data_IF_679710133144
#
_entry.id   IF_679710133144
#
_cell.length_a   1.000
_cell.length_b   1.000
_cell.length_c   1.000
_cell.angle_alpha   90.00
_cell.angle_beta   90.00
_cell.angle_gamma   90.00
#
_symmetry.space_group_name_H-M   'P 1'
#
loop_
_entity.id
_entity.type
_entity.pdbx_description
1 polymer ?
#
# COMPACT_ATOMS: atom_id res chain seq x y z
N UNK A 1 -13.88 -18.43 -23.72
CA UNK A 1 -13.63 -17.94 -22.79
C UNK A 1 -15.14 -18.60 -21.51
N UNK A 2 -15.00 -19.41 -20.96
CA UNK A 2 -16.18 -20.08 -20.09
C UNK A 2 -16.52 -18.69 -18.89
N UNK A 3 -17.45 -18.11 -18.90
CA UNK A 3 -17.86 -17.63 -17.59
C UNK A 3 -18.05 -18.33 -16.39
N UNK A 4 -17.67 -18.86 -15.43
CA UNK A 4 -18.34 -19.61 -14.68
C UNK A 4 -18.85 -18.70 -13.87
N UNK A 5 -20.15 -18.90 -13.54
CA UNK A 5 -21.14 -18.84 -12.46
C UNK A 5 -21.08 -19.61 -11.05
N UNK A 6 -20.59 -19.39 -10.52
CA UNK A 6 -20.16 -19.74 -9.18
C UNK A 6 -21.56 -19.75 -9.18
N UNK A 7 -21.90 -20.89 -8.16
CA UNK A 7 -23.19 -21.74 -7.47
C UNK A 7 -23.46 -21.20 -6.21
N UNK A 8 -23.35 -20.02 -5.75
CA UNK A 8 -24.07 -19.24 -4.59
C UNK A 8 -25.61 -18.63 -5.19
N UNK A 9 -26.44 -18.95 -6.42
CA UNK A 9 -27.12 -18.41 -6.47
C UNK A 9 -28.42 -19.68 -6.85
N UNK A 10 -27.85 -20.74 -6.50
CA UNK A 10 -29.16 -21.91 -6.55
C UNK A 10 -28.57 -23.00 -5.54
N UNK A 11 -28.01 -23.00 -4.67
CA UNK A 11 -27.18 -23.71 -3.47
C UNK A 11 -27.04 -23.46 -2.54
N UNK A 12 -28.17 -24.20 -1.57
CA UNK A 12 -28.01 -23.57 -0.02
C UNK A 12 -26.57 -23.17 0.74
N UNK A 13 -25.34 -23.86 0.30
CA UNK A 13 -24.12 -23.75 0.32
C UNK A 13 -23.46 -21.80 0.15
N UNK A 14 -24.11 -21.94 -1.30
CA UNK A 14 -23.82 -20.63 -1.63
C UNK A 14 -24.85 -19.20 -0.85
N UNK A 15 -25.96 -19.36 0.00
CA UNK A 15 -26.08 -18.27 0.39
C UNK A 15 -25.94 -17.99 1.98
N UNK A 16 -25.14 -19.15 2.44
CA UNK A 16 -24.63 -18.69 3.76
C UNK A 16 -23.16 -17.74 3.45
N UNK A 17 -22.65 -18.26 2.58
CA UNK A 17 -21.27 -17.91 2.09
C UNK A 17 -21.48 -16.41 1.79
N UNK A 18 -22.28 -15.53 1.65
CA UNK A 18 -22.97 -14.09 0.82
C UNK A 18 -23.57 -13.58 2.66
N UNK A 19 -24.39 -14.26 3.15
CA UNK A 19 -24.82 -13.98 4.53
C UNK A 19 -23.49 -13.57 5.27
N UNK A 20 -22.67 -14.38 5.68
CA UNK A 20 -21.23 -14.29 6.70
C UNK A 20 -20.27 -12.76 6.12
N UNK A 21 -20.24 -12.92 4.32
CA UNK A 21 -19.26 -12.07 4.10
C UNK A 21 -19.93 -10.34 3.75
N UNK A 22 -21.42 -10.40 3.54
CA UNK A 22 -21.78 -8.94 2.73
C UNK A 22 -23.07 -8.66 3.19
N UNK A 23 -24.09 -9.48 2.94
CA UNK A 23 -24.95 -9.36 3.59
C UNK A 23 -25.25 -10.35 4.84
N UNK A 24 -25.90 -9.64 6.14
CA UNK A 24 -26.98 -10.45 6.94
C UNK A 24 -27.75 -9.63 7.88
N UNK A 25 -28.87 -10.45 8.04
CA UNK A 25 -30.16 -9.83 8.65
C UNK A 25 -29.13 -9.20 10.03
N UNK A 26 -28.86 -8.62 10.23
CA UNK A 26 -27.94 -7.94 11.70
C UNK A 26 -28.66 -7.51 12.53
N UNK A 27 -29.17 -7.27 13.95
CA UNK A 27 -30.47 -6.41 14.47
C UNK A 27 -31.42 -6.06 13.70
N UNK A 28 -31.98 -6.88 12.90
CA UNK A 28 -33.53 -7.09 12.38
C UNK A 28 -33.58 -5.87 11.48
N UNK A 29 -32.30 -5.40 11.33
CA UNK A 29 -32.15 -4.54 9.30
C UNK A 29 -31.83 -5.02 8.69
N UNK A 30 -33.18 -5.77 7.65
CA UNK A 30 -32.54 -6.12 5.96
C UNK A 30 -31.45 -5.47 5.41
N UNK A 31 -30.36 -5.98 5.32
CA UNK A 31 -29.36 -5.87 4.01
C UNK A 31 -28.28 -5.23 4.99
N UNK A 32 -28.03 -5.38 5.85
CA UNK A 32 -26.80 -4.71 6.73
C UNK A 32 -25.49 -5.22 5.81
N UNK A 33 -24.60 -3.94 5.51
CA UNK A 33 -23.01 -4.64 5.39
C UNK A 33 -22.26 -5.31 6.00
N UNK A 34 -22.59 -5.74 6.09
CA UNK A 34 -21.54 -6.94 6.73
C UNK A 34 -20.02 -6.89 6.65
N UNK A 35 -20.03 -6.66 5.12
CA UNK A 35 -18.67 -6.49 4.61
C UNK A 35 -17.68 -5.44 4.98
N UNK A 36 -18.33 -4.11 5.28
CA UNK A 36 -18.01 -2.82 6.35
C UNK A 36 -17.06 -3.73 7.22
N UNK A 37 -17.71 -4.18 8.37
CA UNK A 37 -17.06 -5.19 9.55
C UNK A 37 -15.64 -5.60 9.25
N UNK A 38 -15.84 -6.94 8.10
CA UNK A 38 -14.98 -6.96 7.73
C UNK A 38 -13.81 -6.26 7.28
N UNK A 39 -13.40 -5.06 6.43
CA UNK A 39 -12.80 -4.27 6.23
C UNK A 39 -12.41 -3.80 7.49
N UNK A 40 -13.33 -2.79 8.58
CA UNK A 40 -12.57 -2.08 9.64
C UNK A 40 -12.26 -3.28 10.56
N UNK A 41 -12.50 -4.54 10.77
CA UNK A 41 -11.75 -5.68 11.25
C UNK A 41 -9.97 -5.99 11.27
N UNK A 42 -10.29 -5.52 9.54
CA UNK A 42 -8.42 -6.06 8.73
C UNK A 42 -7.75 -4.72 9.17
N UNK A 43 -8.81 -3.42 8.60
CA UNK A 43 -7.65 -2.68 8.75
C UNK A 43 -7.43 -2.17 10.53
N UNK A 44 -8.08 -2.75 10.87
CA UNK A 44 -7.53 -2.42 12.74
C UNK A 44 -6.34 -3.66 12.73
N UNK A 45 -6.48 -4.33 12.11
CA UNK A 45 -5.84 -5.43 12.57
C UNK A 45 -4.03 -5.05 11.77
N UNK A 46 -4.17 -5.28 10.38
CA UNK A 46 -3.13 -4.29 9.71
C UNK A 46 -2.63 -3.32 10.49
N UNK A 47 -3.80 -2.49 10.99
CA UNK A 47 -2.88 -0.68 11.72
C UNK A 47 -2.16 -1.64 13.09
N UNK A 48 -2.72 -2.36 13.70
CA UNK A 48 -2.10 -2.92 14.93
C UNK A 48 -0.72 -3.22 14.42
N UNK A 49 -1.05 -4.37 13.22
CA UNK A 49 0.52 -5.11 13.16
C UNK A 49 1.24 -4.15 12.76
N UNK A 50 1.48 -2.96 12.33
CA UNK A 50 2.32 -1.85 11.39
C UNK A 50 2.34 -0.89 12.40
N UNK A 51 1.68 -0.74 13.32
CA UNK A 51 1.81 0.80 14.46
C UNK A 51 2.57 0.21 15.78
N UNK A 52 2.64 -1.31 15.84
CA UNK A 52 2.38 -1.79 17.50
C UNK A 52 3.45 -2.92 17.92
N UNK A 53 3.79 -2.97 16.19
CA UNK A 53 4.73 -4.57 16.61
C UNK A 53 6.80 -4.38 15.75
N UNK A 54 6.96 -5.26 15.97
CA UNK A 54 8.52 -5.01 15.34
C UNK A 54 8.44 -4.95 14.03
N UNK A 55 7.68 -5.84 13.63
CA UNK A 55 7.09 -6.40 12.14
C UNK A 55 7.03 -4.53 11.46
N UNK A 56 6.18 -3.97 11.81
CA UNK A 56 5.83 -2.33 10.92
C UNK A 56 7.29 -1.32 11.13
N UNK A 57 7.97 -1.40 12.39
CA UNK A 57 9.15 -0.99 12.80
C UNK A 57 10.43 -1.43 11.59
N UNK A 58 10.45 -2.62 11.63
CA UNK A 58 11.42 -3.62 10.23
C UNK A 58 11.21 -2.95 9.28
N UNK A 59 9.89 -3.08 8.81
CA UNK A 59 9.34 -3.23 7.25
C UNK A 59 9.15 -1.47 6.89
N UNK A 60 8.95 -0.59 7.84
CA UNK A 60 9.51 1.27 7.87
C UNK A 60 11.19 1.26 7.55
N UNK A 61 11.77 0.35 8.67
CA UNK A 61 13.62 1.17 8.24
C UNK A 61 13.92 0.34 7.10
N UNK A 62 13.62 -1.20 6.68
CA UNK A 62 14.04 -1.64 5.86
C UNK A 62 13.62 -0.97 4.12
N UNK A 63 12.44 -0.03 4.44
CA UNK A 63 11.80 0.60 3.26
C UNK A 63 12.47 2.07 3.06
N UNK A 64 13.42 2.31 4.31
CA UNK A 64 14.06 4.10 4.01
C UNK A 64 15.22 3.72 4.12
N UNK A 65 15.92 3.04 4.23
CA UNK A 65 17.72 2.14 3.58
C UNK A 65 17.71 0.81 4.00
N UNK A 66 17.66 0.37 3.17
CA UNK A 66 17.80 -1.18 2.81
C UNK A 66 19.57 -2.15 3.70
N UNK A 67 20.10 -1.13 3.32
CA UNK A 67 21.65 -1.16 3.75
C UNK A 67 22.39 -0.90 5.14
N UNK A 68 21.86 0.13 5.62
CA UNK A 68 21.39 0.86 6.95
C UNK A 68 20.91 -0.69 7.70
N UNK A 69 19.56 -0.54 6.89
CA UNK A 69 18.91 -1.59 7.83
C UNK A 69 19.80 -2.92 8.38
N UNK A 70 20.55 -3.46 7.09
CA UNK A 70 21.48 -4.44 6.94
C UNK A 70 22.38 -4.74 8.24
N UNK A 71 23.17 -3.58 8.34
CA UNK A 71 23.97 -2.56 9.19
C UNK A 71 23.56 -2.83 10.47
N UNK A 72 22.68 -2.71 10.72
CA UNK A 72 22.01 -2.66 12.01
C UNK A 72 22.04 -4.10 12.60
N UNK A 73 22.28 -5.00 11.85
CA UNK A 73 22.11 -6.42 12.22
C UNK A 73 20.28 -7.14 11.81
N UNK A 74 19.79 -6.38 11.09
CA UNK A 74 18.45 -6.87 10.76
C UNK A 74 18.33 -8.03 9.98
N UNK A 75 17.63 -8.79 9.74
CA UNK A 75 17.75 -10.12 8.67
C UNK A 75 16.97 -9.58 7.46
N UNK A 76 17.23 -8.79 6.57
CA UNK A 76 16.44 -8.02 5.69
C UNK A 76 15.46 -9.26 4.59
N UNK A 77 16.51 -10.63 4.32
CA UNK A 77 15.51 -11.03 3.34
C UNK A 77 14.84 -11.86 4.25
N UNK A 78 14.62 -12.33 5.41
CA UNK A 78 13.70 -12.77 6.35
C UNK A 78 12.85 -11.86 6.72
N UNK A 79 12.78 -10.73 6.51
CA UNK A 79 11.57 -9.53 6.98
C UNK A 79 10.89 -9.63 5.30
N UNK A 80 11.58 -9.20 4.42
CA UNK A 80 10.95 -9.44 2.93
C UNK A 80 9.76 -10.43 2.60
N UNK A 81 10.54 -11.53 3.09
CA UNK A 81 9.83 -12.64 3.14
C UNK A 81 8.21 -12.80 3.98
N UNK A 82 8.25 -12.43 5.32
CA UNK A 82 7.41 -12.17 5.78
C UNK A 82 6.56 -11.12 5.85
N UNK A 83 7.16 -9.78 5.02
CA UNK A 83 5.85 -8.76 4.57
C UNK A 83 5.11 -9.16 3.14
N UNK A 84 6.18 -9.97 2.51
CA UNK A 84 5.16 -10.74 0.71
C UNK A 84 4.44 -11.45 1.54
N UNK A 85 4.54 -12.88 2.51
CA UNK A 85 3.85 -13.59 2.92
C UNK A 85 2.24 -12.93 4.02
N UNK A 86 2.42 -11.68 4.72
CA UNK A 86 1.73 -10.95 5.23
C UNK A 86 0.36 -10.54 3.89
N UNK A 87 1.31 -9.78 2.73
CA UNK A 87 0.70 -9.26 1.89
C UNK A 87 -0.80 -10.03 0.86
N UNK A 88 0.32 -11.66 0.45
CA UNK A 88 -0.67 -12.34 -0.05
C UNK A 88 -1.45 -12.69 0.80
N UNK A 89 -1.41 -13.06 2.14
CA UNK A 89 -2.69 -13.67 2.68
C UNK A 89 -3.73 -12.26 3.08
N UNK A 90 -3.70 -10.85 2.88
CA UNK A 90 -4.57 -9.74 3.09
C UNK A 90 -4.79 -9.78 1.40
N UNK A 91 -4.04 -10.26 0.60
CA UNK A 91 -4.78 -10.42 -0.99
C UNK A 91 -5.79 -11.37 -1.14
N UNK A 92 -5.78 -12.63 -0.56
CA UNK A 92 -6.39 -14.07 -0.72
C UNK A 92 -8.14 -13.50 0.15
N UNK A 93 -7.73 -12.58 1.41
CA UNK A 93 -8.72 -12.43 2.11
C UNK A 93 -9.93 -11.27 0.90
N UNK A 94 -9.27 -10.72 0.29
CA UNK A 94 -9.64 -9.44 -0.25
C UNK A 94 -10.50 -10.37 -1.15
N UNK A 95 -9.34 -11.33 -2.07
CA UNK A 95 -10.03 -11.98 -3.32
C UNK A 95 -11.39 -12.82 -2.86
N UNK A 96 -11.28 -13.66 -1.31
CA UNK A 96 -12.72 -14.04 -1.06
C UNK A 96 -13.61 -13.26 -0.46
N UNK A 97 -13.55 -12.30 -0.37
CA UNK A 97 -14.69 -10.90 -0.02
C UNK A 97 -15.27 -10.20 -1.38
N UNK A 98 -14.20 -10.38 -2.43
CA UNK A 98 -14.71 -9.90 -4.10
C UNK A 98 -15.71 -11.38 -4.20
N UNK A 99 -14.89 -12.37 -4.33
CA UNK A 99 -15.80 -13.31 -4.91
C UNK A 99 -17.43 -13.79 -4.32
N UNK A 100 -17.12 -13.51 -3.08
CA UNK A 100 -18.40 -13.28 -2.11
C UNK A 100 -19.36 -12.42 -2.88
N UNK A 101 -18.75 -10.94 -3.52
CA UNK A 101 -19.45 -9.91 -3.54
C UNK A 101 -20.06 -10.22 -4.92
N UNK A 102 -19.59 -10.43 -5.67
CA UNK A 102 -20.06 -10.77 -7.28
C UNK A 102 -20.50 -12.76 -7.69
N UNK A 103 -21.79 -12.50 -8.51
CA UNK A 103 -22.57 -13.74 -8.64
C UNK A 103 -22.12 -14.61 -10.02
N UNK A 104 -20.71 -13.51 -10.61
CA UNK A 104 -20.13 -14.42 -11.78
C UNK A 104 -18.99 -13.99 -11.79
N UNK A 105 -17.61 -14.71 -11.99
CA UNK A 105 -16.51 -14.53 -12.02
C UNK A 105 -15.99 -14.90 -13.49
N UNK A 106 -15.48 -14.29 -14.23
CA UNK A 106 -14.67 -15.02 -15.51
C UNK A 106 -13.29 -14.61 -15.08
N UNK A 107 -12.66 -14.86 -15.95
CA UNK A 107 -10.95 -14.94 -16.14
C UNK A 107 -11.12 -13.55 -16.59
N UNK A 108 -10.02 -12.63 -15.91
CA UNK A 108 -9.65 -11.59 -15.87
C UNK A 108 -10.10 -10.61 -15.13
N UNK A 109 -11.47 -10.76 -14.22
CA UNK A 109 -12.39 -10.53 -13.13
C UNK A 109 -11.09 -9.86 -11.97
N UNK A 110 -11.25 -8.19 -11.85
CA UNK A 110 -10.15 -8.26 -11.05
C UNK A 110 -8.62 -7.47 -11.60
N UNK A 111 -8.70 -7.89 -12.59
CA UNK A 111 -7.53 -6.92 -13.57
C UNK A 111 -7.50 -5.67 -13.35
N UNK A 112 -6.60 -4.68 -13.13
CA UNK A 112 -6.39 -3.21 -13.34
C UNK A 112 -6.84 -2.75 -11.13
N UNK A 113 -7.47 -4.00 -10.30
CA UNK A 113 -7.38 -3.33 -9.02
C UNK A 113 -6.31 -3.17 -8.68
N UNK A 114 -5.27 -4.05 -8.86
CA UNK A 114 -3.75 -3.63 -8.09
C UNK A 114 -3.34 -2.01 -8.32
N UNK A 115 -3.98 -1.87 -9.63
CA UNK A 115 -3.38 0.10 -9.89
C UNK A 115 -4.04 0.65 -9.31
N UNK A 116 -5.28 0.50 -8.89
CA UNK A 116 -6.13 1.42 -7.97
C UNK A 116 -6.24 1.02 -6.40
N UNK A 117 -5.52 -0.13 -6.07
CA UNK A 117 -4.83 0.18 -4.54
C UNK A 117 -3.53 0.84 -4.59
N UNK A 118 -2.72 0.51 -5.46
CA UNK A 118 -1.16 1.31 -5.28
C UNK A 118 -1.45 3.06 -5.56
N UNK A 119 -2.88 3.28 -6.26
CA UNK A 119 -2.66 4.65 -6.50
C UNK A 119 -3.63 4.87 -5.10
N UNK A 120 -4.57 4.54 -4.77
CA UNK A 120 -5.25 4.87 -3.21
C UNK A 120 -3.99 5.11 -2.14
N UNK A 121 -3.33 4.37 -1.55
CA UNK A 121 -1.96 4.14 -1.38
C UNK A 121 -0.87 4.99 -1.69
N UNK A 122 -0.67 5.83 -2.58
CA UNK A 122 -0.07 6.74 -2.95
C UNK A 122 -0.64 8.50 -2.67
N UNK A 123 -1.80 8.47 -2.82
CA UNK A 123 -2.84 9.42 -2.33
C UNK A 123 -3.16 9.33 -1.23
N UNK A 124 -3.19 8.68 -0.30
CA UNK A 124 -2.83 8.50 1.05
C UNK A 124 -1.80 8.74 1.84
N UNK A 125 -0.88 9.20 1.14
CA UNK A 125 0.85 10.19 1.70
C UNK A 125 1.73 9.01 2.13
N UNK A 126 1.17 7.39 1.16
CA UNK A 126 2.37 6.57 1.64
C UNK A 126 3.32 6.78 0.65
N UNK A 127 4.70 6.79 0.60
CA UNK A 127 5.59 7.26 -0.29
C UNK A 127 6.38 6.19 -0.99
N UNK A 128 6.14 5.86 -2.61
CA UNK A 128 6.81 4.99 -2.94
C UNK A 128 8.10 4.44 -3.02
N UNK A 129 8.68 5.67 -2.69
CA UNK A 129 10.11 5.24 -2.18
C UNK A 129 10.59 4.47 -1.23
N UNK A 130 9.64 4.46 -0.43
CA UNK A 130 9.32 3.20 0.87
C UNK A 130 10.00 4.41 2.11
N UNK A 131 10.33 3.49 3.06
CA UNK A 131 10.31 4.09 4.57
C UNK A 131 9.12 5.03 5.43
N UNK A 132 7.85 5.37 4.32
CA UNK A 132 7.24 6.68 4.86
C UNK A 132 5.49 5.90 4.89
N UNK A 133 4.93 6.22 5.88
CA UNK A 133 3.46 5.94 5.15
C UNK A 133 2.33 6.00 6.36
N UNK A 134 1.05 6.00 6.17
CA UNK A 134 -0.02 6.22 6.94
C UNK A 134 -1.01 5.29 6.66
N UNK A 135 -1.67 4.50 7.74
CA UNK A 135 -2.52 3.51 7.63
C UNK A 135 -4.04 4.42 7.72
N UNK A 136 -4.21 5.57 7.97
CA UNK A 136 -5.15 6.02 8.13
C UNK A 136 -5.00 6.72 6.86
N UNK A 137 -4.00 7.72 6.26
CA UNK A 137 -4.40 8.15 4.91
C UNK A 137 -4.48 7.18 4.02
N UNK A 138 -3.96 6.05 4.17
CA UNK A 138 -4.15 4.75 3.44
C UNK A 138 -5.90 4.66 2.84
N UNK A 139 -6.08 4.57 3.85
CA UNK A 139 -7.95 4.34 4.13
C UNK A 139 -8.52 5.45 3.60
N UNK A 140 -8.17 6.73 3.56
CA UNK A 140 -8.80 7.74 3.11
C UNK A 140 -8.57 8.39 1.69
N UNK A 141 -7.29 7.62 1.06
CA UNK A 141 -7.12 7.43 -0.51
C UNK A 141 -7.60 6.42 -1.58
N UNK A 142 -7.80 5.59 -0.65
CA UNK A 142 -8.73 3.95 -0.91
C UNK A 142 -10.09 4.31 -1.02
N UNK A 143 -10.73 5.18 -0.60
CA UNK A 143 -12.06 6.00 -0.62
C UNK A 143 -12.10 6.54 -1.24
N UNK A 144 -11.10 7.52 -1.37
CA UNK A 144 -11.21 8.05 -2.60
C UNK A 144 -11.01 7.53 -3.91
N UNK A 145 -10.44 7.01 -4.08
CA UNK A 145 -10.30 6.05 -5.67
C UNK A 145 -11.64 5.30 -5.94
N UNK A 146 -12.21 4.86 -4.40
CA UNK A 146 -13.43 4.11 -5.14
C UNK A 146 -14.78 5.27 -4.79
N UNK A 147 -14.81 6.13 -4.65
CA UNK A 147 -15.71 7.16 -4.68
C UNK A 147 -15.69 7.89 -6.12
N UNK A 148 -14.16 8.32 -6.52
CA UNK A 148 -14.02 8.15 -8.46
C UNK A 148 -14.57 7.27 -9.11
N UNK A 149 -14.16 6.18 -9.13
CA UNK A 149 -14.56 5.28 -10.13
C UNK A 149 -15.72 4.71 -9.64
N UNK A 150 -16.61 4.84 -8.81
CA UNK A 150 -18.32 4.61 -8.94
C UNK A 150 -18.89 5.66 -9.56
N UNK A 151 -18.11 7.27 -9.10
CA UNK A 151 -19.02 8.23 -9.46
C UNK A 151 -18.67 8.78 -11.23
N UNK A 152 -17.56 7.93 -11.77
CA UNK A 152 -17.60 8.01 -12.85
C UNK A 152 -18.26 6.56 -13.74
N UNK A 153 -18.78 5.81 -13.12
CA UNK A 153 -19.56 5.25 -13.51
C UNK A 153 -21.14 5.36 -13.73
N UNK A 154 -21.08 6.13 -11.99
CA UNK A 154 -22.48 6.66 -11.97
C UNK A 154 -22.87 7.59 -13.30
N UNK A 155 -22.02 8.61 -13.89
CA UNK A 155 -21.86 9.24 -15.29
C UNK A 155 -22.27 9.16 -16.49
N UNK A 156 -22.34 6.91 -16.36
CA UNK A 156 -22.67 7.31 -17.33
C UNK A 156 -21.45 6.49 -18.32
N UNK A 157 -20.17 7.49 -17.97
CA UNK A 157 -19.16 6.89 -18.40
C UNK A 157 -18.84 5.71 -19.12
N UNK A 158 -17.72 5.40 -20.66
CA UNK A 158 -17.95 3.99 -20.91
C UNK A 158 -16.46 3.65 -20.71
N UNK A 159 -16.30 2.40 -20.06
CA UNK A 159 -15.19 1.53 -19.32
C UNK A 159 -13.68 2.10 -19.97
N UNK A 160 -13.62 2.77 -21.25
CA UNK A 160 -12.08 3.19 -21.84
C UNK A 160 -12.03 4.57 -20.79
N UNK A 161 -12.89 5.50 -21.09
CA UNK A 161 -13.05 7.36 -20.34
C UNK A 161 -12.58 6.79 -19.26
N UNK A 162 -13.05 5.57 -18.17
CA UNK A 162 -12.75 5.35 -16.92
C UNK A 162 -11.65 4.78 -16.85
N UNK A 163 -10.97 4.23 -17.22
CA UNK A 163 -10.09 4.08 -17.05
C UNK A 163 -8.44 5.02 -17.61
N UNK A 164 -8.76 6.08 -18.95
CA UNK A 164 -8.24 6.94 -19.07
C UNK A 164 -7.63 7.72 -17.72
N UNK A 165 -9.05 8.17 -17.23
CA UNK A 165 -8.74 9.19 -16.08
C UNK A 165 -8.48 8.79 -14.93
N UNK A 166 -8.24 7.19 -14.53
CA UNK A 166 -8.26 6.58 -13.87
C UNK A 166 -6.50 6.77 -13.85
N UNK A 167 -5.85 6.49 -15.15
CA UNK A 167 -4.33 6.48 -15.30
C UNK A 167 -4.04 7.83 -15.23
N UNK A 168 -4.80 9.29 -15.65
CA UNK A 168 -4.49 10.33 -15.03
C UNK A 168 -4.28 11.02 -13.73
N UNK A 169 -5.06 10.33 -12.93
CA UNK A 169 -5.20 10.22 -11.02
C UNK A 169 -3.92 9.22 -11.17
N UNK A 170 -3.70 8.51 -11.52
CA UNK A 170 -2.62 7.22 -10.86
C UNK A 170 -1.22 8.79 -11.22
N UNK A 171 -1.01 9.17 -12.07
CA UNK A 171 0.33 9.86 -12.87
C UNK A 171 0.39 11.07 -12.09
N UNK A 172 -0.88 12.02 -11.78
CA UNK A 172 -1.04 13.41 -10.76
C UNK A 172 -0.88 12.67 -9.53
N UNK A 173 -0.86 11.59 -8.68
CA UNK A 173 -0.30 11.42 -7.35
C UNK A 173 1.30 10.87 -7.40
N UNK A 174 1.56 10.16 -8.64
CA UNK A 174 2.91 10.03 -8.56
C UNK A 174 3.77 11.27 -8.28
N UNK A 175 3.37 12.26 -9.49
CA UNK A 175 3.79 13.57 -9.28
C UNK A 175 3.91 14.44 -8.05
N UNK A 176 3.21 14.45 -7.32
CA UNK A 176 2.75 14.91 -6.23
C UNK A 176 3.89 14.27 -4.76
N UNK A 177 3.85 12.66 -4.84
CA UNK A 177 4.65 12.04 -4.23
C UNK A 177 6.36 12.47 -4.73
N UNK A 178 6.55 12.34 -6.05
CA UNK A 178 7.97 12.59 -5.98
C UNK A 178 8.25 13.76 -5.99
N UNK A 179 7.36 15.01 -5.53
CA UNK A 179 7.44 16.52 -5.87
C UNK A 179 7.65 16.99 -4.04
N UNK A 180 6.88 16.02 -3.27
CA UNK A 180 6.81 16.20 -1.75
C UNK A 180 8.21 15.43 -1.45
N UNK A 181 8.40 14.00 -2.12
CA UNK A 181 9.73 13.28 -1.56
C UNK A 181 10.90 14.82 -1.79
N UNK A 182 11.23 14.96 -3.17
CA UNK A 182 12.27 15.75 -3.51
C UNK A 182 12.48 17.62 -2.73
N UNK A 183 11.17 17.87 -2.66
CA UNK A 183 10.94 18.95 -1.20
C UNK A 183 11.64 18.72 0.09
N UNK A 184 11.10 17.58 0.61
CA UNK A 184 11.79 17.22 1.94
C UNK A 184 13.12 16.81 1.70
N UNK A 185 13.80 16.75 0.92
CA UNK A 185 15.52 16.14 0.91
C UNK A 185 15.89 17.58 0.48
N UNK A 186 15.44 18.80 -0.26
CA UNK A 186 15.94 20.28 0.22
C UNK A 186 16.13 20.67 1.28
N UNK A 187 15.53 20.09 2.19
CA UNK A 187 15.53 21.11 3.49
C UNK A 187 16.56 20.83 4.42
N UNK A 188 17.47 19.75 4.24
CA UNK A 188 18.85 19.53 5.02
C UNK A 188 19.99 19.27 4.50
N UNK A 189 20.58 20.54 3.97
CA UNK A 189 21.98 20.56 4.05
C UNK A 189 22.28 20.34 5.76
N UNK A 190 22.54 19.40 6.20
CA UNK A 190 23.27 19.20 7.65
C UNK A 190 24.68 19.60 7.28
N UNK A 191 24.49 20.93 7.56
CA UNK A 191 26.17 21.21 7.65
C UNK A 191 26.37 21.08 9.31
N UNK A 192 27.34 19.94 9.27
CA UNK A 192 27.59 19.86 9.94
C UNK A 192 29.11 20.83 9.95
N UNK A 193 28.74 22.00 11.19
CA UNK A 193 29.85 22.79 11.57
C UNK A 193 30.58 22.25 12.42
N UNK A 194 31.89 21.28 12.38
CA UNK A 194 33.04 20.96 13.44
C UNK A 194 33.12 22.00 14.76
N UNK A 195 32.04 22.18 15.57
CA UNK A 195 32.23 23.12 16.68
C UNK A 195 33.53 22.28 17.70
N UNK A 196 35.02 22.30 17.14
CA UNK A 196 35.86 22.87 17.60
C UNK A 196 37.24 22.89 16.96
N UNK A 197 37.61 24.05 17.64
CA UNK A 197 38.90 24.67 17.28
C UNK A 197 39.84 23.91 17.43
N UNK A 198 40.19 22.61 17.03
CA UNK A 198 41.58 21.65 17.03
C UNK A 198 42.00 21.99 15.56
N UNK A 199 43.49 22.49 16.12
CA UNK A 199 45.05 22.64 14.90
C UNK A 199 44.38 21.38 13.86
N UNK A 200 44.37 21.69 13.19
CA UNK A 200 44.72 20.56 11.67
C UNK A 200 46.21 20.26 12.14
N UNK A 201 46.56 18.66 12.26
CA UNK A 201 47.92 18.56 12.23
C UNK A 201 48.26 18.96 10.59
N UNK A 202 49.54 19.50 10.25
CA UNK A 202 50.02 19.59 8.72
C UNK A 202 50.52 18.58 8.10
N UNK A 203 49.55 17.82 7.49
CA UNK A 203 50.28 16.73 6.54
C UNK A 203 51.02 16.78 6.61
N UNK A 204 52.84 16.87 6.19
CA UNK A 204 54.03 17.61 5.83
C UNK A 204 53.95 16.33 4.38
N UNK A 205 54.00 17.06 3.14
CA UNK A 205 53.66 16.45 1.93
C UNK A 205 55.20 15.90 2.16
N UNK A 206 55.68 14.92 2.38
CA UNK A 206 56.92 13.73 2.00
C UNK A 206 56.99 13.96 0.51
N UNK A 207 58.02 15.26 -0.30
CA UNK A 207 58.47 15.17 -1.35
C UNK A 207 59.32 14.17 -1.81
N UNK A 208 59.68 12.99 -1.28
CA UNK A 208 60.91 12.22 -1.53
C UNK A 208 60.45 10.65 -2.09
N UNK A 209 59.97 11.13 -3.51
CA UNK A 209 60.27 10.20 -4.79
C UNK A 209 59.85 10.41 -6.45
N UNK A 210 61.53 11.49 -6.23
CA UNK A 210 62.07 11.92 -7.45
C UNK A 210 63.14 12.41 -7.35
N UNK A 211 63.82 10.73 -7.72
CA UNK A 211 65.79 10.77 -7.94
C UNK A 211 65.89 9.55 -8.23
N UNK A 212 65.75 8.57 -8.60
CA UNK A 212 66.52 7.56 -9.86
C UNK A 212 65.52 6.91 -11.11
#
# INVERSE_FOLDING_TARGET
VQSQTWPTATAEVGSWFKKVFIRSEVFGIKGFPVGAFWLIGFFLIAAAILHKTKFGRYAYAIGSNEEAARLSGIKVDNWKVAVYTLSGFFVGMAGLLYAAAYTTITPGTGSGQELNGITGVIIGGTSMAGGSGSMIGTLIGVFIMSVLKNGLSSCGLQAPWQTFLTGAVVIGAVLLDITRTNAANRVTPVVTTPKNGGKQPSVERSDAFDKK
#
